data_IF_063653380267
#
_entry.id   IF_063653380267
#
_cell.length_a   1.000
_cell.length_b   1.000
_cell.length_c   1.000
_cell.angle_alpha   90.00
_cell.angle_beta   90.00
_cell.angle_gamma   90.00
#
_symmetry.space_group_name_H-M   'P 1'
#
loop_
_entity.id
_entity.type
_entity.pdbx_description
1 polymer ?
#
# COMPACT_ATOMS: atom_id res chain seq x y z
N UNK A 1 -20.67 1.84 12.36
CA UNK A 1 -19.50 2.04 11.69
C UNK A 1 -18.85 2.19 13.34
N UNK A 2 -17.21 2.03 13.39
CA UNK A 2 -16.70 2.43 14.67
C UNK A 2 -15.73 3.64 14.66
N UNK A 3 -16.55 4.88 14.46
CA UNK A 3 -15.69 5.88 14.34
C UNK A 3 -14.16 6.36 15.41
N UNK A 4 -14.50 6.07 16.95
CA UNK A 4 -13.92 6.34 17.75
C UNK A 4 -12.42 5.70 17.55
N UNK A 5 -12.50 4.72 16.95
CA UNK A 5 -10.99 3.52 16.09
C UNK A 5 -10.41 4.10 14.83
N UNK A 6 -11.31 5.00 14.21
CA UNK A 6 -10.44 5.37 12.73
C UNK A 6 -10.13 7.19 13.08
N UNK A 7 -10.91 7.77 14.67
CA UNK A 7 -10.72 9.18 14.73
C UNK A 7 -9.31 9.22 14.40
N UNK A 8 -8.35 8.88 15.46
CA UNK A 8 -6.75 9.10 15.58
C UNK A 8 -6.01 8.55 14.80
N UNK A 9 -6.47 7.53 13.92
CA UNK A 9 -5.67 6.76 12.23
C UNK A 9 -5.95 7.95 11.39
N UNK A 10 -7.04 8.45 11.22
CA UNK A 10 -7.75 10.07 10.42
C UNK A 10 -6.61 11.01 10.38
N UNK A 11 -6.11 11.68 12.01
CA UNK A 11 -5.52 12.41 12.25
C UNK A 11 -3.84 11.91 11.94
N UNK A 12 -3.22 10.79 12.68
CA UNK A 12 -2.05 10.88 12.17
C UNK A 12 -1.94 10.20 11.03
N UNK A 13 -2.51 9.09 9.90
CA UNK A 13 -2.00 8.79 9.05
C UNK A 13 -2.17 10.07 7.85
N UNK A 14 -3.63 10.25 8.00
CA UNK A 14 -4.32 11.61 7.46
C UNK A 14 -3.51 12.86 7.72
N UNK A 15 -3.15 13.09 8.59
CA UNK A 15 -1.92 14.23 8.62
C UNK A 15 -0.65 14.00 8.22
N UNK A 16 -0.16 12.68 8.63
CA UNK A 16 1.31 12.67 7.77
C UNK A 16 1.35 12.20 6.28
N UNK A 17 0.48 11.99 5.91
CA UNK A 17 0.37 11.55 4.69
C UNK A 17 0.14 12.67 3.90
N UNK A 18 -0.50 13.68 3.92
CA UNK A 18 -1.00 15.16 3.38
C UNK A 18 0.66 15.45 3.93
N UNK A 19 1.22 16.04 4.74
CA UNK A 19 2.07 16.36 5.37
C UNK A 19 3.74 16.06 3.86
N UNK A 20 3.58 14.79 3.93
CA UNK A 20 4.94 14.32 3.35
C UNK A 20 4.45 14.19 1.92
N UNK A 21 3.00 14.01 1.44
CA UNK A 21 2.87 14.52 0.08
C UNK A 21 3.21 15.63 -0.31
N UNK A 22 2.89 16.66 0.44
CA UNK A 22 2.75 18.53 0.36
C UNK A 22 4.23 18.64 -0.01
N UNK A 23 4.86 17.94 1.45
CA UNK A 23 6.11 18.61 1.14
C UNK A 23 7.15 17.53 0.21
N UNK A 24 6.40 16.41 -0.43
CA UNK A 24 7.18 16.00 -1.70
C UNK A 24 7.15 17.11 -2.74
N UNK A 25 5.79 17.85 -2.74
CA UNK A 25 5.72 18.89 -3.99
C UNK A 25 6.63 20.23 -3.51
N UNK A 26 6.90 20.42 -2.56
CA UNK A 26 7.77 21.67 -2.22
C UNK A 26 9.40 21.01 -2.40
N UNK A 27 10.03 19.85 -1.99
CA UNK A 27 10.92 19.48 -2.46
C UNK A 27 11.27 19.35 -3.72
N UNK A 28 10.62 19.05 -4.41
CA UNK A 28 10.17 19.13 -5.76
C UNK A 28 10.40 20.54 -6.65
N UNK A 29 10.36 21.20 -6.22
CA UNK A 29 10.05 22.65 -6.84
C UNK A 29 11.34 23.34 -6.92
N UNK A 30 12.47 22.97 -5.44
CA UNK A 30 13.57 23.92 -5.08
C UNK A 30 14.07 22.89 -5.59
N UNK A 31 14.57 21.58 -5.36
CA UNK A 31 15.59 20.47 -6.04
C UNK A 31 14.94 19.82 -6.86
N UNK A 32 14.35 19.84 -7.77
CA UNK A 32 13.84 18.94 -8.54
C UNK A 32 13.15 17.72 -8.47
N UNK A 33 13.20 16.58 -9.50
CA UNK A 33 12.80 15.44 -9.03
C UNK A 33 13.72 13.95 -8.45
N UNK A 34 14.62 14.96 -7.61
CA UNK A 34 15.22 14.35 -6.40
C UNK A 34 14.61 13.08 -5.75
N UNK A 35 15.73 12.34 -5.34
CA UNK A 35 14.93 11.02 -4.59
C UNK A 35 14.35 11.52 -3.33
N UNK A 36 14.48 12.43 -2.90
CA UNK A 36 13.52 12.51 -1.25
C UNK A 36 12.29 12.98 -1.71
N UNK A 37 12.26 13.84 -3.13
CA UNK A 37 10.45 13.79 -3.44
C UNK A 37 9.97 13.00 -3.58
N UNK A 38 10.50 12.05 -4.61
CA UNK A 38 9.79 10.80 -4.29
C UNK A 38 9.35 9.77 -3.44
N UNK A 39 10.72 9.47 -2.42
CA UNK A 39 10.44 9.01 -1.53
C UNK A 39 9.24 9.78 -0.57
N UNK A 40 9.27 11.06 -0.57
CA UNK A 40 8.53 11.61 0.39
C UNK A 40 6.60 11.12 -0.24
N UNK A 41 6.37 11.81 -1.80
CA UNK A 41 5.63 11.23 -2.19
C UNK A 41 4.92 10.14 -1.68
N UNK A 42 6.06 8.63 -2.30
CA UNK A 42 5.51 7.18 -2.11
C UNK A 42 5.11 7.22 -0.71
N UNK A 43 6.07 7.77 0.73
CA UNK A 43 5.15 7.66 1.94
C UNK A 43 4.28 8.23 2.26
N UNK A 44 3.50 9.35 1.47
CA UNK A 44 2.32 9.84 1.47
C UNK A 44 1.50 9.53 0.99
N UNK A 45 1.75 8.54 -0.26
CA UNK A 45 0.98 7.64 -0.98
C UNK A 45 0.65 6.45 0.14
N UNK A 46 1.34 5.71 0.49
CA UNK A 46 1.45 4.72 0.97
C UNK A 46 0.36 4.76 2.32
N UNK A 47 0.73 6.08 3.63
CA UNK A 47 -0.18 6.29 4.41
C UNK A 47 -1.39 6.49 4.32
N UNK A 48 -1.82 7.52 3.20
CA UNK A 48 -3.10 7.67 2.48
C UNK A 48 -3.94 6.57 2.31
N UNK A 49 -3.56 5.45 1.66
CA UNK A 49 -3.67 4.43 0.81
C UNK A 49 -4.04 3.40 1.94
N UNK A 50 -3.04 3.15 2.83
CA UNK A 50 -3.26 2.36 4.63
C UNK A 50 -4.43 2.90 5.26
N UNK A 51 -4.76 4.51 5.30
CA UNK A 51 -5.73 4.97 6.17
C UNK A 51 -7.16 4.36 5.10
N UNK A 52 -6.91 4.66 4.14
CA UNK A 52 -8.29 3.96 2.83
C UNK A 52 -8.55 2.73 3.49
N UNK A 53 -7.74 2.19 3.05
CA UNK A 53 -7.81 0.53 3.44
C UNK A 53 -8.49 0.59 5.09
N UNK A 54 -7.94 0.85 5.93
CA UNK A 54 -8.82 0.87 7.41
C UNK A 54 -9.91 1.45 7.52
N UNK A 55 -10.48 2.09 6.25
CA UNK A 55 -11.80 2.89 6.49
C UNK A 55 -12.75 1.62 5.80
N UNK A 56 -12.04 1.02 4.45
CA UNK A 56 -12.86 0.23 3.83
C UNK A 56 -12.95 -1.22 4.89
N UNK A 57 -12.14 -1.62 5.31
CA UNK A 57 -12.12 -2.55 6.64
C UNK A 57 -12.94 -2.41 7.30
N UNK A 58 -13.20 -1.42 8.43
CA UNK A 58 -13.61 -0.75 9.21
C UNK A 58 -15.40 -0.77 9.03
N UNK A 59 -15.55 -0.37 7.60
CA UNK A 59 -17.31 -0.18 7.15
C UNK A 59 -17.47 -1.88 6.64
N UNK A 60 -16.57 -2.49 6.34
CA UNK A 60 -16.81 -4.00 6.01
C UNK A 60 -17.45 -5.09 7.10
N UNK A 61 -16.62 -4.75 8.32
CA UNK A 61 -16.89 -5.29 9.47
C UNK A 61 -18.03 -4.50 10.11
N UNK A 62 -18.71 -3.21 9.71
CA UNK A 62 -19.47 -3.04 10.10
C UNK A 62 -20.76 -3.78 10.15
N UNK A 63 -20.87 -3.76 8.46
CA UNK A 63 -21.93 -4.35 7.81
C UNK A 63 -22.05 -6.17 8.28
N UNK A 64 -20.63 -6.97 8.39
CA UNK A 64 -20.45 -8.36 9.28
C UNK A 64 -21.18 -8.10 10.44
N UNK A 65 -20.97 -7.37 11.52
CA UNK A 65 -21.38 -7.41 12.69
C UNK A 65 -23.63 -6.88 12.23
N UNK A 66 -23.63 -5.74 11.95
CA UNK A 66 -25.35 -5.74 11.31
C UNK A 66 -25.51 -6.90 10.72
N UNK A 67 -25.50 -7.71 9.86
CA UNK A 67 -25.63 -8.82 9.66
C UNK A 67 -25.72 -9.94 10.46
N UNK A 68 -25.31 -10.27 11.39
CA UNK A 68 -24.89 -10.95 12.51
C UNK A 68 -25.61 -10.77 13.63
N UNK A 69 -25.84 -9.01 13.64
CA UNK A 69 -27.15 -9.23 14.84
C UNK A 69 -28.47 -9.55 14.30
N UNK A 70 -28.78 -9.32 12.98
CA UNK A 70 -29.92 -10.02 12.32
C UNK A 70 -29.88 -11.62 12.59
N UNK A 71 -28.95 -12.48 12.10
CA UNK A 71 -28.66 -13.99 12.04
C UNK A 71 -27.41 -14.55 12.67
N UNK A 72 -27.57 -15.12 14.00
CA UNK A 72 -26.26 -15.34 14.93
C UNK A 72 -25.13 -16.01 13.96
N UNK A 73 -25.88 -16.92 13.37
CA UNK A 73 -25.50 -18.27 12.78
C UNK A 73 -24.80 -17.86 11.67
N UNK A 74 -24.60 -16.97 11.28
CA UNK A 74 -23.62 -16.32 10.04
C UNK A 74 -22.32 -16.09 10.50
N UNK A 75 -21.05 -17.14 10.27
CA UNK A 75 -19.59 -16.73 10.94
C UNK A 75 -18.58 -16.22 9.04
N UNK A 76 -18.07 -15.55 9.77
CA UNK A 76 -17.07 -14.58 8.76
C UNK A 76 -16.19 -15.58 8.19
N UNK A 77 -16.12 -15.66 6.98
CA UNK A 77 -15.02 -16.53 6.08
C UNK A 77 -13.12 -16.43 6.93
N UNK A 78 -12.81 -17.47 7.06
CA UNK A 78 -11.75 -18.14 8.23
C UNK A 78 -10.58 -17.83 6.58
N UNK A 79 -9.21 -17.86 6.85
CA UNK A 79 -8.16 -17.61 6.08
C UNK A 79 -8.29 -16.98 5.19
N UNK A 80 -7.80 -16.60 3.98
CA UNK A 80 -7.15 -16.03 3.70
C UNK A 80 -5.72 -15.32 3.31
N UNK A 81 -4.80 -15.94 4.07
CA UNK A 81 -3.48 -15.12 4.18
C UNK A 81 -2.61 -15.82 2.79
N UNK A 82 -2.83 -17.08 3.03
CA UNK A 82 -2.30 -17.47 1.42
C UNK A 82 -1.67 -16.48 -0.28
N UNK A 83 -3.43 -16.43 -0.27
CA UNK A 83 -4.00 -15.65 -1.53
C UNK A 83 -3.24 -14.25 -1.35
N UNK A 84 -3.60 -13.33 0.21
CA UNK A 84 -3.35 -12.18 0.23
C UNK A 84 -2.23 -12.38 0.31
N UNK A 85 -0.90 -13.22 0.93
CA UNK A 85 0.41 -13.38 0.53
C UNK A 85 1.09 -13.33 -1.04
N UNK A 86 0.08 -14.13 -1.99
CA UNK A 86 0.58 -14.18 -3.37
C UNK A 86 0.51 -12.80 -3.90
N UNK A 87 -1.12 -12.22 -3.66
CA UNK A 87 -1.16 -11.08 -3.95
C UNK A 87 -0.64 -9.86 -3.65
N UNK A 88 0.41 -9.85 -2.22
CA UNK A 88 0.98 -8.94 -1.86
C UNK A 88 2.46 -9.04 -2.63
N UNK A 89 3.16 -9.82 -3.00
CA UNK A 89 4.18 -10.76 -3.90
C UNK A 89 3.77 -10.09 -5.25
N UNK A 90 2.61 -10.37 -5.48
CA UNK A 90 2.42 -10.24 -6.96
C UNK A 90 2.31 -8.60 -7.17
N UNK A 91 1.67 -7.61 -6.02
CA UNK A 91 1.77 -5.79 -6.03
C UNK A 91 2.98 -5.88 -6.40
N UNK A 92 4.26 -5.86 -5.48
CA UNK A 92 5.41 -5.62 -5.42
C UNK A 92 6.13 -6.44 -7.19
N UNK A 93 5.44 -7.49 -8.22
CA UNK A 93 5.90 -7.70 -9.16
C UNK A 93 5.68 -6.81 -10.11
N UNK A 94 4.23 -6.59 -10.02
CA UNK A 94 3.86 -5.58 -11.04
C UNK A 94 4.21 -3.76 -10.92
N UNK A 95 4.86 -3.73 -9.23
CA UNK A 95 5.49 -2.51 -9.15
C UNK A 95 7.05 -2.45 -9.97
N UNK A 96 7.84 -3.90 -9.92
CA UNK A 96 9.14 -3.64 -10.60
C UNK A 96 8.71 -3.71 -11.96
N UNK A 97 8.35 -4.82 -12.59
CA UNK A 97 7.52 -4.51 -13.98
C UNK A 97 7.22 -3.11 -14.44
N UNK A 98 6.75 -2.25 -13.60
CA UNK A 98 6.18 -0.66 -13.87
C UNK A 98 7.17 0.02 -14.21
N UNK A 99 8.20 -0.29 -12.86
CA UNK A 99 10.17 0.59 -12.94
C UNK A 99 10.60 0.36 -14.03
N UNK A 100 10.88 -1.35 -14.66
CA UNK A 100 11.75 -1.63 -15.72
C UNK A 100 11.18 -0.56 -16.95
N UNK A 101 9.28 -1.04 -16.92
CA UNK A 101 8.42 -0.40 -18.07
C UNK A 101 9.14 1.09 -18.25
N UNK A 102 8.64 1.47 -17.11
CA UNK A 102 9.34 3.15 -17.39
C UNK A 102 11.31 3.07 -18.06
N UNK A 103 11.82 3.00 -17.39
CA UNK A 103 13.18 2.66 -17.84
C UNK A 103 13.04 2.11 -19.66
N UNK A 104 13.02 1.52 -19.75
CA UNK A 104 12.67 0.82 -21.29
C UNK A 104 12.02 1.63 -22.43
N UNK A 105 10.77 2.32 -22.37
CA UNK A 105 9.80 2.61 -22.97
C UNK A 105 9.61 4.44 -22.89
N UNK A 106 10.06 4.80 -21.35
CA UNK A 106 9.77 6.37 -21.43
C UNK A 106 10.48 7.45 -22.23
N UNK A 107 10.23 7.94 -23.55
CA UNK A 107 11.22 8.75 -23.95
C UNK A 107 12.29 10.17 -23.30
N UNK A 108 12.87 10.18 -23.73
CA UNK A 108 13.56 11.43 -22.55
C UNK A 108 14.95 11.41 -21.25
N UNK A 109 14.14 10.09 -21.01
CA UNK A 109 15.62 9.42 -20.33
C UNK A 109 16.78 9.58 -20.58
N UNK A 110 17.58 9.97 -19.73
CA UNK A 110 19.51 9.56 -20.02
C UNK A 110 19.83 8.35 -19.39
N UNK A 111 20.55 8.00 -19.97
CA UNK A 111 21.23 6.76 -19.93
C UNK A 111 21.36 6.40 -18.65
N UNK A 112 21.75 7.39 -17.36
CA UNK A 112 21.95 7.05 -16.18
C UNK A 112 20.60 6.78 -15.47
N UNK A 113 19.47 7.37 -15.65
CA UNK A 113 18.14 7.64 -15.49
C UNK A 113 17.67 6.30 -15.61
N UNK A 114 17.68 5.36 -17.26
CA UNK A 114 17.46 4.42 -17.39
C UNK A 114 17.97 3.45 -17.14
N UNK A 115 18.74 3.48 -16.12
CA UNK A 115 19.47 2.52 -15.60
C UNK A 115 19.44 2.51 -14.21
N UNK A 116 19.38 3.70 -13.87
CA UNK A 116 18.51 3.36 -12.68
C UNK A 116 17.32 2.89 -11.96
N UNK A 117 15.90 3.35 -12.83
CA UNK A 117 14.90 2.38 -13.14
C UNK A 117 14.47 1.07 -13.58
N UNK A 118 15.83 0.52 -13.81
CA UNK A 118 15.60 -0.99 -14.67
C UNK A 118 16.78 -1.52 -13.44
N UNK A 119 17.34 -0.93 -12.78
CA UNK A 119 18.13 -1.62 -11.52
C UNK A 119 17.48 -1.43 -9.80
N UNK A 120 17.53 -0.81 -9.35
CA UNK A 120 17.67 0.11 -8.48
C UNK A 120 15.94 0.09 -7.63
N UNK A 121 14.80 0.23 -7.97
CA UNK A 121 13.58 -0.16 -7.62
C UNK A 121 13.93 -1.76 -7.76
N UNK A 122 13.98 -2.52 -8.96
CA UNK A 122 13.84 -4.12 -9.02
C UNK A 122 14.11 -4.47 -7.90
N UNK A 123 16.06 -4.88 -7.86
CA UNK A 123 16.66 -4.93 -6.70
C UNK A 123 16.14 -4.52 -5.31
N UNK A 124 15.78 -2.81 -5.10
CA UNK A 124 15.50 -2.83 -3.50
C UNK A 124 13.64 -3.30 -3.40
N UNK A 125 12.25 -4.05 -4.16
CA UNK A 125 11.89 -4.72 -3.98
C UNK A 125 12.12 -5.76 -4.14
N UNK A 126 12.73 -6.44 -4.81
CA UNK A 126 12.84 -7.85 -4.85
C UNK A 126 13.49 -8.30 -3.26
N UNK A 127 14.07 -7.49 -2.48
CA UNK A 127 14.28 -7.33 -1.25
C UNK A 127 13.20 -7.51 -0.10
N UNK A 128 12.17 -7.20 -0.64
CA UNK A 128 11.07 -7.35 0.07
C UNK A 128 10.24 -9.09 -0.04
N UNK A 129 10.50 -9.38 -0.75
CA UNK A 129 10.22 -11.10 -0.72
C UNK A 129 10.94 -12.01 -0.61
N UNK A 130 12.80 -11.84 -0.92
CA UNK A 130 13.60 -12.58 -0.77
C UNK A 130 14.42 -12.76 0.73
N UNK A 131 14.70 -11.24 1.24
CA UNK A 131 15.70 -11.11 2.36
C UNK A 131 14.78 -11.19 3.63
N UNK A 132 13.81 -9.76 3.65
CA UNK A 132 12.38 -9.92 4.72
C UNK A 132 11.08 -9.97 3.73
N UNK A 133 10.25 -10.91 4.08
CA UNK A 133 9.05 -11.28 3.51
C UNK A 133 8.59 -10.45 3.74
N UNK A 134 8.26 -9.32 3.59
CA UNK A 134 7.61 -8.18 4.69
C UNK A 134 6.39 -8.02 3.06
N UNK A 135 6.58 -8.20 2.09
CA UNK A 135 5.95 -7.96 0.95
C UNK A 135 4.27 -9.18 0.65
N UNK A 136 4.50 -10.20 1.36
CA UNK A 136 3.63 -11.60 1.45
C UNK A 136 3.44 -11.46 2.92
N UNK A 137 3.97 -11.42 3.80
CA UNK A 137 3.28 -10.52 5.23
C UNK A 137 2.10 -9.51 5.16
N UNK A 138 2.63 -8.73 4.73
CA UNK A 138 1.73 -7.51 5.00
C UNK A 138 0.20 -8.06 4.17
N UNK A 139 0.57 -8.45 2.93
CA UNK A 139 0.01 -8.70 1.53
C UNK A 139 -1.14 -10.20 2.46
N UNK A 140 -0.49 -10.93 3.03
CA UNK A 140 -1.38 -12.08 4.07
C UNK A 140 -2.22 -11.31 5.17
N UNK A 141 -1.85 -10.54 5.60
CA UNK A 141 -2.71 -10.19 6.35
C UNK A 141 -3.52 -9.66 6.18
N UNK A 142 -3.49 -8.36 5.54
CA UNK A 142 -4.61 -7.78 4.22
C UNK A 142 -5.61 -8.76 3.83
N UNK A 143 -5.32 -10.12 3.61
CA UNK A 143 -5.98 -10.92 2.76
C UNK A 143 -6.65 -11.57 3.89
N UNK A 144 -6.32 -11.56 4.81
CA UNK A 144 -7.08 -12.57 6.48
C UNK A 144 -7.75 -11.74 6.56
N UNK A 145 -7.32 -10.20 7.17
CA UNK A 145 -8.34 -9.25 7.59
C UNK A 145 -9.37 -9.16 6.72
N UNK A 146 -9.47 -8.84 5.56
CA UNK A 146 -10.33 -9.17 4.41
C UNK A 146 -11.17 -10.14 4.18
N UNK A 147 -11.03 -11.45 4.17
CA UNK A 147 -11.47 -12.58 4.66
C UNK A 147 -12.81 -12.48 5.67
N UNK A 148 -11.91 -11.86 6.67
CA UNK A 148 -12.53 -11.82 8.14
C UNK A 148 -13.96 -10.88 8.08
N UNK A 149 -13.64 -10.28 7.21
CA UNK A 149 -14.95 -8.99 7.46
C UNK A 149 -15.86 -8.94 6.02
N UNK A 150 -15.79 -10.36 5.42
CA UNK A 150 -16.92 -10.45 4.50
C UNK A 150 -17.52 -12.10 5.08
N UNK A 151 -18.88 -12.47 4.68
CA UNK A 151 -19.65 -13.72 4.95
C UNK A 151 -19.49 -14.34 3.75
#
# INVERSE_FOLDING_TARGET
>A
MQWGLLAPATVLLGGAGLLAFVGGAEISGELGFAWQAVAAFAAGVGALALLLLLYVLNWRAARVRAARAVNPFLEPRRGGFWKGALMGTLVVVAIQLASIGVGIFYPGLIESERNFFVSVPPLALAALYTVFPIAPLVGGLIGRAWRATSL
#
